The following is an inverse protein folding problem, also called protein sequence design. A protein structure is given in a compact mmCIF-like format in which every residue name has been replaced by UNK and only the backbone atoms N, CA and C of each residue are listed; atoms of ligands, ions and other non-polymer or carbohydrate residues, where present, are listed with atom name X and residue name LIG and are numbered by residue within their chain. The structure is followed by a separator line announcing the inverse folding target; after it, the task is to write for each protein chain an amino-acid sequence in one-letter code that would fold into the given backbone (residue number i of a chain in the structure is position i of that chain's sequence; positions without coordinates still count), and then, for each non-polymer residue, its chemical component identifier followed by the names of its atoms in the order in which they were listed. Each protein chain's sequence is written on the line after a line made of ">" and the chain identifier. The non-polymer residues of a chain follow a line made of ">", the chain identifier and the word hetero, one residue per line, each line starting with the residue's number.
data_IF_138854063740
#
_entry.id   IF_138854063740
#
_cell.length_a   1.000
_cell.length_b   1.000
_cell.length_c   1.000
_cell.angle_alpha   90.00
_cell.angle_beta   90.00
_cell.angle_gamma   90.00
#
_symmetry.space_group_name_H-M   'P 1'
#
loop_
_entity.id
_entity.type
_entity.pdbx_description
1 polymer ?
#
# COMPACT_ATOMS: atom_id res chain seq x y z
N UNK A 1 6.67 -0.45 9.90
CA UNK A 1 6.29 -2.05 8.86
C UNK A 1 6.80 -2.89 9.52
N UNK A 2 6.42 -4.11 9.56
CA UNK A 2 6.40 -5.44 10.35
C UNK A 2 6.85 -6.63 9.44
N UNK A 3 7.59 -7.60 10.49
CA UNK A 3 7.90 -8.91 10.16
C UNK A 3 6.51 -9.47 10.07
N UNK A 4 5.84 -9.44 11.68
CA UNK A 4 4.87 -9.80 12.08
C UNK A 4 3.93 -8.73 12.32
N UNK A 5 2.61 -9.10 11.88
CA UNK A 5 1.31 -7.88 12.32
C UNK A 5 1.08 -8.24 13.93
N UNK A 6 1.28 -6.85 14.81
CA UNK A 6 1.54 -7.11 16.05
C UNK A 6 -0.27 -7.38 16.79
N UNK A 7 -1.14 -7.15 15.81
CA UNK A 7 -3.17 -7.16 16.35
C UNK A 7 -3.32 -8.79 15.55
N UNK A 8 -2.63 -9.44 14.54
CA UNK A 8 -2.69 -10.74 13.87
C UNK A 8 -1.32 -11.31 13.32
N UNK A 9 -1.22 -12.20 14.69
CA UNK A 9 0.27 -12.84 14.85
C UNK A 9 0.58 -13.78 13.50
N UNK A 10 -1.02 -14.09 12.96
CA UNK A 10 -0.50 -15.06 11.73
C UNK A 10 -0.38 -14.30 10.34
N UNK A 11 -0.39 -13.15 10.17
CA UNK A 11 -0.08 -12.47 9.01
C UNK A 11 1.45 -11.97 10.14
N UNK A 12 2.29 -12.88 8.76
CA UNK A 12 3.55 -11.98 8.70
C UNK A 12 3.84 -10.89 7.40
N UNK A 13 4.84 -10.79 7.41
CA UNK A 13 5.10 -9.33 6.46
C UNK A 13 4.29 -8.26 6.46
N UNK A 14 4.10 -7.39 6.59
CA UNK A 14 2.90 -6.44 6.83
C UNK A 14 3.22 -5.03 7.15
N UNK A 15 2.47 -4.38 6.49
CA UNK A 15 2.71 -2.64 6.83
C UNK A 15 1.16 -2.81 7.74
N UNK A 16 1.28 -2.32 8.71
CA UNK A 16 0.26 -1.81 10.01
C UNK A 16 0.46 -0.28 10.42
N UNK A 17 -1.54 0.03 9.66
CA UNK A 17 -2.38 -0.55 9.06
C UNK A 17 -1.61 -0.93 7.33
N UNK A 18 -2.45 -1.88 6.97
CA UNK A 18 -2.42 -2.16 6.25
C UNK A 18 -2.32 -1.17 4.55
N UNK A 19 -4.10 -0.52 5.25
CA UNK A 19 -5.50 0.25 4.54
C UNK A 19 -5.34 1.44 5.19
N UNK A 20 -5.03 2.59 4.24
CA UNK A 20 -5.42 3.94 5.01
C UNK A 20 -6.67 4.65 4.21
N UNK A 21 -7.32 5.68 4.67
CA UNK A 21 -8.16 6.71 3.92
C UNK A 21 -7.63 7.96 4.51
N UNK A 22 -7.19 8.73 3.69
CA UNK A 22 -6.34 10.05 3.72
C UNK A 22 -6.93 11.28 2.96
N UNK A 23 -6.65 12.35 3.60
CA UNK A 23 -6.96 13.81 2.25
C UNK A 23 -5.74 13.88 1.53
N UNK A 24 -5.63 14.69 0.75
CA UNK A 24 -5.01 15.51 0.07
C UNK A 24 -4.24 16.15 0.64
N UNK A 25 -2.69 16.14 0.59
CA UNK A 25 -1.48 16.97 1.16
C UNK A 25 -1.15 16.09 2.49
N UNK A 26 -1.82 15.11 2.90
CA UNK A 26 -1.72 14.09 4.37
C UNK A 26 -0.09 13.66 3.34
N UNK A 27 0.84 13.32 4.49
CA UNK A 27 2.13 12.76 4.65
C UNK A 27 1.64 11.02 5.08
N UNK A 28 1.73 10.29 4.48
CA UNK A 28 2.11 8.88 5.24
C UNK A 28 3.74 8.54 5.66
N UNK A 29 4.15 8.71 6.65
CA UNK A 29 5.65 7.97 6.96
C UNK A 29 5.85 6.53 7.22
N UNK A 30 6.48 5.74 6.01
CA UNK A 30 6.37 4.07 6.32
C UNK A 30 8.11 4.19 7.07
N UNK A 31 7.59 4.03 8.22
CA UNK A 31 8.51 3.54 9.32
C UNK A 31 9.59 2.05 9.47
N UNK A 32 10.88 2.35 9.53
CA UNK A 32 11.79 1.20 9.37
C UNK A 32 11.83 0.28 10.30
N UNK A 33 10.75 -0.10 11.57
CA UNK A 33 10.04 -0.38 12.75
C UNK A 33 11.18 -1.83 12.93
N UNK A 34 11.09 -2.38 11.89
CA UNK A 34 12.24 -3.21 11.57
C UNK A 34 12.78 -3.33 10.17
N UNK A 35 13.78 -4.74 10.63
CA UNK A 35 15.23 -4.89 9.11
C UNK A 35 14.19 -5.67 8.40
N UNK A 36 14.96 -5.24 6.88
CA UNK A 36 14.08 -6.21 5.68
C UNK A 36 13.15 -5.28 4.59
N UNK A 37 12.46 -4.16 5.08
CA UNK A 37 11.32 -4.01 4.66
C UNK A 37 11.84 -2.64 3.98
N UNK A 38 10.82 -1.91 2.85
CA UNK A 38 10.52 -1.18 2.37
C UNK A 38 9.19 -0.82 1.58
N UNK A 39 9.18 0.32 1.24
CA UNK A 39 7.89 0.86 0.89
C UNK A 39 8.33 1.38 -0.75
N UNK A 40 7.18 0.85 -1.77
CA UNK A 40 7.33 1.03 -3.35
C UNK A 40 6.30 1.24 -4.36
N UNK A 41 5.75 2.51 -4.64
CA UNK A 41 4.61 1.80 -5.66
C UNK A 41 4.22 1.06 -6.20
N UNK A 42 3.41 0.45 -6.20
CA UNK A 42 3.21 -0.38 -7.07
C UNK A 42 2.67 0.01 -8.35
N UNK A 43 3.07 -0.01 -10.02
CA UNK A 43 2.94 0.12 -10.83
C UNK A 43 1.92 -0.42 -11.27
N UNK A 44 0.83 0.53 -11.93
CA UNK A 44 -0.42 0.37 -12.62
C UNK A 44 -1.60 0.62 -11.50
N UNK A 45 -1.08 0.77 -10.17
CA UNK A 45 -1.93 1.58 -8.63
C UNK A 45 -1.94 2.55 -8.31
N UNK A 46 -1.97 3.65 -9.00
CA UNK A 46 -1.50 5.40 -8.52
C UNK A 46 -2.36 6.03 -9.47
N UNK A 47 -2.79 7.11 -9.85
CA UNK A 47 -3.73 7.97 -10.48
C UNK A 47 -2.77 8.67 -11.04
N UNK A 48 -2.94 9.11 -12.71
CA UNK A 48 -2.14 9.96 -13.53
C UNK A 48 -1.60 11.02 -12.93
N UNK A 49 -0.51 11.37 -13.15
CA UNK A 49 0.70 12.67 -12.85
C UNK A 49 0.73 11.99 -11.11
N UNK A 50 0.64 11.38 -10.51
CA UNK A 50 0.96 10.83 -8.84
C UNK A 50 2.49 10.82 -9.34
N UNK A 51 3.00 10.96 -8.10
CA UNK A 51 4.72 10.87 -8.02
C UNK A 51 4.65 9.38 -7.41
N UNK A 52 5.76 9.04 -8.29
CA UNK A 52 6.08 7.64 -7.60
C UNK A 52 7.26 7.37 -6.71
N UNK A 53 7.49 6.82 -5.75
CA UNK A 53 8.33 5.99 -4.85
C UNK A 53 8.77 4.86 -4.86
N UNK A 54 9.89 4.90 -4.28
CA UNK A 54 10.92 3.84 -3.81
C UNK A 54 11.37 3.65 -2.92
N UNK A 55 11.27 3.32 -1.81
CA UNK A 55 12.04 3.85 -0.19
C UNK A 55 13.33 2.83 -0.84
N UNK A 56 14.42 2.90 -0.14
CA UNK A 56 15.20 1.80 0.26
C UNK A 56 15.15 0.94 1.71
N UNK A 57 16.08 0.15 1.63
CA UNK A 57 15.28 -1.18 2.45
C UNK A 57 16.11 -0.87 3.83
N UNK A 58 15.53 -1.01 5.03
CA UNK A 58 15.69 -0.75 6.46
C UNK A 58 15.94 1.31 6.42
N UNK A 59 15.16 1.68 5.68
CA UNK A 59 15.66 3.06 5.63
C UNK A 59 13.53 3.85 5.88
N UNK A 60 13.67 4.76 7.19
CA UNK A 60 11.60 5.03 6.76
C UNK A 60 11.75 6.26 5.77
N UNK A 61 10.63 6.44 5.13
CA UNK A 61 10.28 7.29 3.64
C UNK A 61 9.05 7.79 4.29
N UNK A 62 9.38 9.55 3.96
CA UNK A 62 8.19 9.60 4.29
C UNK A 62 7.75 10.14 2.49
N UNK A 63 5.87 10.11 2.24
CA UNK A 63 5.44 9.98 1.11
C UNK A 63 4.18 10.97 1.39
N UNK A 64 4.26 12.21 0.57
CA UNK A 64 2.84 13.44 0.54
C UNK A 64 2.22 12.92 -0.39
N UNK A 65 0.74 12.74 -0.26
CA UNK A 65 0.47 12.08 -1.47
C UNK A 65 -1.21 13.70 -1.80
N UNK A 66 -0.37 14.29 -2.76
CA UNK A 66 -0.94 15.50 -3.51
C UNK A 66 -1.70 15.37 -4.61
N UNK A 67 -2.51 14.13 -4.93
CA UNK A 67 -3.17 13.86 -6.02
C UNK A 67 -4.19 12.86 -5.72
N UNK A 68 -5.83 13.04 -6.02
CA UNK A 68 -6.76 12.11 -5.17
C UNK A 68 -6.38 10.48 -5.98
N UNK A 69 -6.86 9.88 -5.52
CA UNK A 69 -6.91 8.49 -6.08
C UNK A 69 -6.58 7.90 -5.30
N UNK A 70 -6.41 5.84 -5.58
CA UNK A 70 -6.16 4.58 -4.99
C UNK A 70 -4.46 4.66 -5.02
N UNK A 71 -3.47 4.25 -4.16
CA UNK A 71 -1.97 4.12 -4.46
C UNK A 71 -2.32 2.69 -3.72
N UNK A 72 -2.19 1.76 -4.93
CA UNK A 72 -1.28 0.84 -4.45
C UNK A 72 0.40 0.97 -4.08
N UNK A 73 0.54 0.09 -2.83
CA UNK A 73 1.78 0.04 -2.34
C UNK A 73 2.52 -1.49 -1.97
N UNK A 74 3.59 -1.80 -2.05
CA UNK A 74 4.50 -2.78 -1.80
C UNK A 74 5.88 -3.01 -1.18
N UNK A 75 6.50 -3.98 -0.09
CA UNK A 75 7.24 -4.03 -0.05
C UNK A 75 8.17 -5.23 -0.96
N UNK A 76 9.26 -4.99 -1.49
CA UNK A 76 9.65 -5.04 -2.82
C UNK A 76 10.51 -6.42 -2.62
N UNK A 77 11.24 -6.61 -1.44
CA UNK A 77 11.71 -8.30 -1.43
C UNK A 77 10.39 -9.05 -0.89
N UNK A 78 8.89 -8.90 -0.03
CA UNK A 78 8.18 -9.29 0.63
C UNK A 78 6.63 -9.25 -0.43
N UNK A 79 7.06 -8.93 -1.24
CA UNK A 79 5.56 -8.83 -2.14
C UNK A 79 5.01 -9.96 -2.43
N UNK A 80 5.64 -11.43 -3.07
CA UNK A 80 5.45 -12.63 -3.70
C UNK A 80 4.75 -13.21 -2.50
N UNK A 81 4.96 -12.62 -1.14
CA UNK A 81 4.47 -13.06 0.55
C UNK A 81 3.49 -12.58 0.56
N UNK A 82 3.18 -11.28 0.22
CA UNK A 82 1.75 -10.71 1.06
C UNK A 82 1.88 -9.06 1.52
N UNK A 83 2.99 -9.09 1.20
CA UNK A 83 3.59 -7.65 1.87
C UNK A 83 3.26 -6.32 0.88
N UNK A 84 2.07 -5.85 1.21
CA UNK A 84 1.22 -5.06 0.28
C UNK A 84 0.09 -3.85 1.16
N UNK A 85 -0.30 -2.85 0.69
CA UNK A 85 -0.93 -2.10 1.41
C UNK A 85 -1.68 -1.07 -0.01
N UNK A 86 -2.57 -0.91 0.39
CA UNK A 86 -3.43 0.58 -0.20
C UNK A 86 -4.08 2.02 0.61
N UNK A 87 -3.76 2.92 -0.04
CA UNK A 87 -3.96 4.15 0.62
C UNK A 87 -4.93 4.71 -0.50
N UNK A 88 -6.15 5.24 -0.28
CA UNK A 88 -7.41 5.71 -0.83
C UNK A 88 -6.73 7.20 -0.22
N UNK A 89 -6.82 8.10 -1.56
CA UNK A 89 -6.63 9.87 -1.04
C UNK A 89 -7.78 10.40 -1.64
N UNK A 90 -8.48 11.74 -0.98
CA UNK A 90 -9.53 11.81 -1.44
C UNK A 90 -10.92 11.62 -2.09
N UNK A 91 -11.05 11.86 -3.35
CA UNK A 91 -11.44 11.47 -4.59
C UNK A 91 -10.94 9.56 -5.26
N UNK A 92 -10.59 8.92 -4.11
CA UNK A 92 -10.12 7.81 -4.81
C UNK A 92 -10.67 7.15 -5.57
N UNK A 93 -12.01 7.77 -6.02
CA UNK A 93 -12.30 6.26 -6.85
C UNK A 93 -11.94 6.87 -8.38
N UNK A 94 -11.14 7.69 -8.85
CA UNK A 94 -10.58 8.23 -10.08
C UNK A 94 -9.92 7.20 -10.89
N UNK A 95 -9.29 6.13 -10.15
CA UNK A 95 -8.64 5.09 -10.40
C UNK A 95 -9.02 4.07 -9.93
N UNK A 96 -10.05 3.66 -9.01
CA UNK A 96 -10.01 2.61 -8.14
C UNK A 96 -10.30 1.22 -9.10
N UNK A 97 -11.31 1.35 -9.73
CA UNK A 97 -11.50 0.32 -10.90
C UNK A 97 -10.22 -0.13 -11.81
N UNK A 98 -9.29 0.62 -12.22
CA UNK A 98 -8.25 0.19 -12.69
C UNK A 98 -7.26 -0.36 -12.27
N UNK A 99 -6.99 0.42 -10.53
CA UNK A 99 -6.17 -0.60 -9.90
C UNK A 99 -6.61 -1.70 -9.40
N UNK A 100 -7.63 -2.17 -9.33
CA UNK A 100 -8.20 -3.49 -8.90
C UNK A 100 -7.71 -4.41 -9.99
N UNK A 101 -7.75 -3.99 -11.19
CA UNK A 101 -7.48 -4.91 -12.80
C UNK A 101 -5.92 -5.00 -12.45
N UNK A 102 -5.05 -4.93 -11.71
CA UNK A 102 -3.45 -5.17 -11.99
C UNK A 102 -3.90 -6.36 -11.34
N UNK A 103 -2.88 -7.28 -11.98
CA UNK A 103 -2.50 -8.75 -12.17
C UNK A 103 -1.40 -8.96 -10.99
N UNK A 104 -1.82 -9.58 -9.75
CA UNK A 104 -0.95 -9.82 -9.05
C UNK A 104 -0.50 -11.09 -8.77
N UNK A 105 0.58 -11.33 -7.97
CA UNK A 105 1.22 -12.70 -8.44
C UNK A 105 1.57 -13.14 -6.83
N UNK A 106 1.61 -14.69 -6.62
CA UNK A 106 1.39 -14.94 -5.16
C UNK A 106 0.42 -14.68 -4.12
N UNK A 107 0.70 -14.27 -2.91
CA UNK A 107 -0.04 -13.94 -1.98
C UNK A 107 -0.71 -12.44 -1.72
N UNK A 108 0.48 -11.72 -2.74
CA UNK A 108 -0.09 -10.52 -2.86
C UNK A 108 -1.74 -10.24 -3.53
N UNK A 109 -1.81 -11.14 -4.69
CA UNK A 109 -3.07 -11.43 -4.93
C UNK A 109 -4.62 -11.44 -4.09
N UNK A 110 -4.23 -12.07 -2.94
CA UNK A 110 -5.22 -12.62 -1.91
C UNK A 110 -5.33 -11.11 -0.90
N UNK A 111 -3.88 -10.67 -0.66
CA UNK A 111 -3.78 -9.89 -0.14
C UNK A 111 -4.36 -8.15 -0.40
N UNK A 112 -3.95 -7.80 -1.67
CA UNK A 112 -5.15 -6.67 -2.16
C UNK A 112 -6.32 -7.04 -2.44
N UNK A 113 -6.67 -8.65 -2.76
CA UNK A 113 -8.67 -8.24 -2.74
C UNK A 113 -9.03 -8.47 -1.31
N UNK A 114 -8.23 -8.58 -0.78
CA UNK A 114 -9.19 -8.06 0.88
C UNK A 114 -8.49 -6.51 1.35
N UNK A 115 -7.92 -5.97 0.74
CA UNK A 115 -7.64 -4.26 0.95
C UNK A 115 -8.95 -3.52 -0.33
N UNK A 116 -9.21 -4.33 -1.25
CA UNK A 116 -10.42 -3.74 -2.34
C UNK A 116 -11.70 -4.00 -1.14
N UNK A 117 -12.11 -4.97 -0.49
CA UNK A 117 -13.01 -5.21 0.29
C UNK A 117 -13.42 -4.72 1.05
N UNK A 118 -12.08 -3.89 1.82
CA UNK A 118 -12.13 -2.96 2.69
C UNK A 118 -12.54 -1.52 2.23
N UNK A 119 -12.43 -1.12 1.13
CA UNK A 119 -12.38 -0.14 0.11
C UNK A 119 -13.91 -0.30 -0.51
N UNK A 120 -14.65 -1.14 -0.91
CA UNK A 120 -16.21 -1.59 -0.96
C UNK A 120 -16.91 -1.26 0.14
N UNK A 121 -16.09 -1.12 1.47
CA UNK A 121 -17.01 -1.37 2.72
C UNK A 121 -17.03 0.08 3.35
N UNK A 122 -16.40 0.92 2.21
CA UNK A 122 -16.65 2.86 2.86
C UNK A 122 -17.79 3.36 1.95
N UNK A 123 -18.24 2.34 0.93
CA UNK A 123 -19.45 2.92 -0.10
C UNK A 123 -20.52 3.21 0.87
#
# INVERSE_FOLDING_TARGET
>A
MMSTDPNDPSVAMSFVPAFLKIEKGDTVIFEATQKGHNSATKKGMLPDGAKKWNGRINKSIEVTFDTDGTYGYFCVPHYSVGMVGLILVGDYSVNLEEARKVKQRGKAKKAFNALFEQADALK
#
